data_IF_835721305866
#
_entry.id   IF_835721305866
#
_cell.length_a   1.000
_cell.length_b   1.000
_cell.length_c   1.000
_cell.angle_alpha   90.00
_cell.angle_beta   90.00
_cell.angle_gamma   90.00
#
_symmetry.space_group_name_H-M   'P 1'
#
loop_
_entity.id
_entity.type
_entity.pdbx_description
1 polymer ?
#
# COMPACT_ATOMS: atom_id res chain seq x y z
N UNK A 1 70.89 -7.17 54.30
CA UNK A 1 69.87 -6.13 54.91
C UNK A 1 69.90 -6.24 56.67
N UNK A 2 69.80 -5.01 56.89
CA UNK A 2 70.28 -5.09 58.31
C UNK A 2 68.28 -5.11 58.65
N UNK A 3 68.58 -6.02 59.64
CA UNK A 3 66.58 -6.21 60.31
C UNK A 3 66.47 -5.70 61.40
N UNK A 4 67.63 -4.40 62.05
CA UNK A 4 67.50 -3.37 62.83
C UNK A 4 66.53 -1.91 62.42
N UNK A 5 66.01 -1.92 61.20
CA UNK A 5 65.34 -0.58 60.24
C UNK A 5 63.73 -1.30 60.47
N UNK A 6 63.04 -2.42 60.81
CA UNK A 6 61.75 -2.37 61.23
C UNK A 6 61.69 -1.72 62.73
N UNK A 7 61.64 -0.69 62.41
CA UNK A 7 60.45 0.03 63.72
C UNK A 7 59.50 -0.97 63.89
N UNK A 8 59.06 -1.43 65.11
CA UNK A 8 57.77 -2.18 65.43
C UNK A 8 57.09 -0.79 65.78
N UNK A 9 56.05 0.04 64.88
CA UNK A 9 55.22 0.60 65.05
C UNK A 9 53.88 -0.08 65.89
N UNK A 10 53.89 -0.69 66.72
CA UNK A 10 52.93 -0.75 67.28
C UNK A 10 53.70 -1.37 68.79
N UNK A 11 52.65 -0.58 69.51
CA UNK A 11 53.04 -0.55 70.94
C UNK A 11 53.03 -2.22 71.36
N UNK A 12 51.71 -2.83 71.39
CA UNK A 12 50.92 -4.04 71.57
C UNK A 12 51.19 -4.78 70.57
N UNK A 13 51.33 -6.16 71.01
CA UNK A 13 50.52 -6.97 69.55
C UNK A 13 48.94 -7.43 69.39
N UNK A 14 48.25 -6.86 70.57
CA UNK A 14 46.67 -6.43 70.46
C UNK A 14 46.58 -5.30 69.51
N UNK A 15 47.19 -4.32 69.25
CA UNK A 15 46.83 -3.13 68.41
C UNK A 15 47.52 -3.48 67.39
N UNK A 16 48.45 -4.42 66.70
CA UNK A 16 48.71 -5.05 65.32
C UNK A 16 47.72 -6.19 65.22
N UNK A 17 46.76 -7.13 65.93
CA UNK A 17 45.75 -7.90 65.54
C UNK A 17 44.45 -6.91 65.52
N UNK A 18 44.45 -5.91 66.09
CA UNK A 18 43.07 -4.90 65.15
C UNK A 18 42.95 -4.37 63.73
N UNK A 19 44.50 -4.10 63.83
CA UNK A 19 44.75 -3.69 62.31
C UNK A 19 44.28 -4.30 61.30
N UNK A 20 45.30 -5.54 61.43
CA UNK A 20 45.24 -6.40 60.24
C UNK A 20 43.65 -6.86 60.19
N UNK A 21 43.30 -7.33 61.29
CA UNK A 21 41.75 -7.26 61.27
C UNK A 21 40.21 -6.52 60.73
N UNK A 22 40.87 -5.07 61.16
CA UNK A 22 40.11 -4.16 60.81
C UNK A 22 40.76 -4.00 59.12
N UNK A 23 42.23 -4.10 58.93
CA UNK A 23 41.96 -3.86 57.26
C UNK A 23 41.52 -5.21 56.30
N UNK A 24 41.26 -6.16 56.66
CA UNK A 24 40.79 -7.28 56.15
C UNK A 24 39.43 -7.32 55.64
N UNK A 25 38.61 -6.86 57.13
CA UNK A 25 37.17 -6.27 56.85
C UNK A 25 36.61 -5.03 56.16
N UNK A 26 37.94 -3.97 56.12
CA UNK A 26 37.17 -3.18 54.51
C UNK A 26 37.54 -3.44 53.44
N UNK A 27 38.64 -4.71 53.39
CA UNK A 27 38.58 -5.31 51.68
C UNK A 27 37.68 -6.07 51.74
N UNK A 28 36.98 -6.84 52.76
CA UNK A 28 35.92 -7.81 52.24
C UNK A 28 34.78 -6.84 52.19
N UNK A 29 34.79 -5.88 52.46
CA UNK A 29 33.34 -4.55 52.46
C UNK A 29 33.84 -4.58 50.67
N UNK A 30 34.96 -3.77 50.33
CA UNK A 30 35.23 -3.09 49.22
C UNK A 30 34.89 -4.57 48.34
N UNK A 31 35.34 -5.86 48.56
CA UNK A 31 35.20 -6.74 47.47
C UNK A 31 33.59 -6.85 47.41
N UNK A 32 32.93 -7.19 48.70
CA UNK A 32 31.81 -7.26 48.58
C UNK A 32 30.77 -6.35 47.57
N UNK A 33 31.13 -4.87 47.83
CA UNK A 33 30.04 -3.64 47.20
C UNK A 33 30.28 -3.85 45.58
N UNK A 34 31.75 -3.94 45.37
CA UNK A 34 32.91 -4.15 43.88
C UNK A 34 31.84 -5.04 43.00
N UNK A 35 31.69 -6.50 43.63
CA UNK A 35 31.10 -7.19 42.82
C UNK A 35 29.38 -7.42 42.81
N UNK A 36 29.01 -6.49 43.68
CA UNK A 36 27.89 -6.29 43.69
C UNK A 36 27.06 -5.15 42.74
N UNK A 37 28.02 -4.07 42.38
CA UNK A 37 28.34 -3.11 41.48
C UNK A 37 28.38 -3.44 40.36
N UNK A 38 29.08 -4.57 40.40
CA UNK A 38 29.48 -5.07 38.62
C UNK A 38 28.38 -5.84 38.23
N UNK A 39 27.67 -7.04 39.38
CA UNK A 39 26.54 -7.81 39.08
C UNK A 39 25.58 -6.99 38.72
N UNK A 40 24.94 -5.76 39.45
CA UNK A 40 23.91 -4.69 39.14
C UNK A 40 24.27 -3.98 37.90
N UNK A 41 25.40 -3.27 37.34
CA UNK A 41 25.18 -3.43 35.99
C UNK A 41 25.40 -4.23 35.01
N UNK A 42 25.96 -5.40 35.06
CA UNK A 42 25.67 -6.58 34.21
C UNK A 42 24.51 -7.03 34.22
N UNK A 43 23.85 -6.91 35.13
CA UNK A 43 22.25 -7.53 35.10
C UNK A 43 21.01 -6.33 34.10
N UNK A 44 21.59 -5.00 34.47
CA UNK A 44 21.03 -4.00 33.28
C UNK A 44 21.40 -4.01 32.25
N UNK A 45 22.31 -4.21 32.22
CA UNK A 45 23.25 -4.24 30.52
C UNK A 45 22.43 -5.30 29.78
N UNK A 46 22.17 -6.47 30.50
CA UNK A 46 21.73 -7.43 29.59
C UNK A 46 20.15 -7.25 29.01
N UNK A 47 19.98 -6.70 30.35
CA UNK A 47 18.11 -6.66 29.87
C UNK A 47 18.10 -5.58 29.01
N UNK A 48 18.93 -4.18 29.08
CA UNK A 48 18.60 -3.64 27.62
C UNK A 48 19.32 -4.06 26.29
N UNK A 49 19.89 -4.61 26.28
CA UNK A 49 20.26 -5.83 25.13
C UNK A 49 18.68 -6.71 24.88
N UNK A 50 18.21 -7.05 25.60
CA UNK A 50 17.15 -8.13 25.20
C UNK A 50 16.11 -7.09 24.95
N UNK A 51 15.63 -6.13 25.49
CA UNK A 51 14.62 -5.26 25.59
C UNK A 51 14.88 -4.47 23.87
N UNK A 52 16.28 -4.03 23.35
CA UNK A 52 16.45 -3.75 22.21
C UNK A 52 16.21 -5.06 21.09
N UNK A 53 16.57 -6.34 21.29
CA UNK A 53 16.77 -7.07 20.94
C UNK A 53 15.25 -7.83 19.79
N UNK A 54 14.49 -7.28 20.98
CA UNK A 54 12.91 -7.64 21.11
C UNK A 54 11.93 -6.19 20.10
N UNK A 55 12.72 -5.05 20.30
CA UNK A 55 12.52 -3.87 19.73
C UNK A 55 12.56 -4.10 18.18
N UNK A 56 13.88 -4.49 17.80
CA UNK A 56 14.59 -4.85 16.51
C UNK A 56 13.56 -5.96 15.91
N UNK A 57 13.66 -7.12 16.38
CA UNK A 57 12.96 -8.22 16.06
C UNK A 57 11.27 -7.57 15.94
N UNK A 58 10.56 -7.01 16.62
CA UNK A 58 9.24 -5.89 16.15
C UNK A 58 9.51 -4.57 14.96
N UNK A 59 10.24 -4.42 15.07
CA UNK A 59 10.25 -3.40 13.72
C UNK A 59 10.60 -3.94 12.30
N UNK A 60 11.93 -5.02 12.43
CA UNK A 60 11.71 -5.98 11.10
C UNK A 60 10.54 -6.69 10.99
N UNK A 61 9.66 -7.55 11.84
CA UNK A 61 8.41 -7.82 11.42
C UNK A 61 7.42 -6.63 10.77
N UNK A 62 7.75 -5.35 11.19
CA UNK A 62 6.87 -4.40 10.65
C UNK A 62 7.33 -4.29 9.39
N UNK A 63 8.32 -4.14 9.34
CA UNK A 63 8.88 -3.94 8.15
C UNK A 63 8.77 -4.70 6.94
N UNK A 64 8.75 -6.13 7.25
CA UNK A 64 8.18 -7.20 6.60
C UNK A 64 7.03 -7.06 6.01
N UNK A 65 6.26 -6.55 7.09
CA UNK A 65 4.70 -6.23 6.61
C UNK A 65 4.02 -5.37 5.53
N UNK A 66 4.95 -4.38 6.25
CA UNK A 66 5.10 -3.20 4.68
C UNK A 66 5.94 -3.24 3.69
N UNK A 67 6.43 -4.23 3.20
CA UNK A 67 7.33 -4.19 2.45
C UNK A 67 6.42 -5.59 1.62
N UNK A 68 5.80 -6.35 2.30
CA UNK A 68 4.76 -7.09 1.33
C UNK A 68 3.43 -6.69 0.57
N UNK A 69 3.02 -5.38 1.72
CA UNK A 69 2.14 -4.72 1.26
C UNK A 69 2.46 -3.42 -0.17
N UNK A 70 3.57 -3.26 0.21
CA UNK A 70 3.92 -2.30 -1.06
C UNK A 70 4.08 -3.23 -2.49
N UNK A 71 4.76 -4.60 -2.36
CA UNK A 71 4.91 -5.23 -3.51
C UNK A 71 3.50 -5.85 -3.87
N UNK A 72 2.60 -6.30 -2.94
CA UNK A 72 1.07 -6.38 -3.29
C UNK A 72 0.45 -5.05 -4.29
N UNK A 73 0.73 -4.35 -3.73
CA UNK A 73 0.25 -2.48 -4.47
C UNK A 73 1.35 -2.61 -5.85
N UNK A 74 2.35 -2.67 -5.78
CA UNK A 74 3.13 -2.87 -6.87
C UNK A 74 2.86 -4.11 -8.49
N UNK A 75 2.37 -4.73 -7.30
CA UNK A 75 1.65 -5.90 -8.65
C UNK A 75 0.69 -5.65 -9.03
N UNK A 76 -0.25 -4.91 -8.16
CA UNK A 76 -1.32 -4.18 -8.60
C UNK A 76 -1.28 -3.27 -9.59
N UNK A 77 -0.64 -2.15 -9.27
CA UNK A 77 -0.34 -1.13 -10.14
C UNK A 77 0.58 -1.62 -11.40
N UNK A 78 1.50 -2.65 -11.36
CA UNK A 78 1.65 -3.34 -12.90
C UNK A 78 0.51 -3.63 -13.96
N UNK A 79 -0.22 -4.57 -12.93
CA UNK A 79 -1.43 -5.24 -13.55
C UNK A 79 -2.55 -4.50 -14.36
N UNK A 80 -3.08 -3.04 -13.64
CA UNK A 80 -3.34 -2.07 -14.28
C UNK A 80 -3.00 -1.70 -15.66
N UNK A 81 -1.81 -1.47 -15.30
CA UNK A 81 -0.72 -0.24 -16.84
C UNK A 81 -0.57 -1.72 -17.97
N UNK A 82 -0.36 -2.97 -17.67
CA UNK A 82 -0.73 -3.90 -18.48
C UNK A 82 -2.12 -3.75 -19.59
N UNK A 83 -2.83 -3.92 -18.74
CA UNK A 83 -4.82 -3.81 -19.02
C UNK A 83 -4.85 -2.77 -20.10
N UNK A 84 -4.31 -1.44 -19.56
CA UNK A 84 -4.44 0.12 -19.81
C UNK A 84 -3.84 -0.05 -21.36
N UNK A 85 -2.68 -0.42 -20.95
CA UNK A 85 -1.42 -0.88 -22.22
C UNK A 85 -2.33 -1.62 -23.66
N UNK A 86 -2.66 -2.91 -23.40
CA UNK A 86 -3.55 -3.54 -24.11
C UNK A 86 -4.51 -3.15 -24.90
N UNK A 87 -5.57 -2.24 -24.04
CA UNK A 87 -6.95 -1.55 -24.70
C UNK A 87 -6.84 -1.02 -24.97
N UNK A 88 -5.81 -0.01 -25.44
CA UNK A 88 -5.21 1.46 -25.85
C UNK A 88 -4.71 1.05 -27.11
N UNK A 89 -3.59 -0.21 -27.32
CA UNK A 89 -3.28 -1.19 -28.47
C UNK A 89 -4.40 -0.86 -29.60
N UNK A 90 -5.50 -1.51 -29.26
CA UNK A 90 -6.65 -1.99 -30.17
C UNK A 90 -6.81 -0.69 -31.04
N UNK A 91 -7.52 0.33 -30.32
CA UNK A 91 -8.24 1.51 -31.10
C UNK A 91 -7.42 2.52 -31.65
N UNK A 92 -5.73 2.04 -30.99
CA UNK A 92 -4.50 2.96 -32.36
C UNK A 92 -4.38 2.17 -33.12
N UNK A 93 -4.60 0.95 -33.03
CA UNK A 93 -4.45 0.21 -34.72
C UNK A 93 -5.54 0.38 -35.21
N UNK A 94 -6.82 0.43 -34.76
CA UNK A 94 -7.88 0.68 -35.75
C UNK A 94 -7.77 1.94 -36.42
N UNK A 95 -7.51 3.02 -35.84
CA UNK A 95 -7.56 4.59 -35.73
C UNK A 95 -6.43 4.73 -36.65
N UNK A 96 -5.05 3.97 -36.81
CA UNK A 96 -3.95 3.94 -37.91
C UNK A 96 -4.24 3.24 -39.16
N UNK A 97 -5.01 2.11 -39.02
CA UNK A 97 -5.65 1.61 -40.14
C UNK A 97 -6.61 2.66 -40.91
N UNK A 98 -7.49 3.01 -40.31
CA UNK A 98 -8.28 4.21 -41.40
C UNK A 98 -8.11 5.15 -41.71
N UNK A 99 -6.83 5.69 -41.18
CA UNK A 99 -5.55 6.94 -41.42
C UNK A 99 -4.99 6.42 -42.91
N UNK A 100 -3.97 4.96 -42.94
CA UNK A 100 -3.88 4.27 -43.83
C UNK A 100 -4.65 4.69 -45.11
N UNK A 101 -5.92 3.36 -45.09
CA UNK A 101 -6.93 3.64 -45.83
C UNK A 101 -7.57 5.21 -46.17
N UNK A 102 -7.41 6.07 -45.59
CA UNK A 102 -7.92 7.79 -46.22
C UNK A 102 -6.49 8.44 -46.98
N UNK A 103 -5.06 7.77 -46.71
CA UNK A 103 -4.03 7.81 -47.40
C UNK A 103 -3.45 7.40 -49.39
N UNK A 104 -3.84 6.56 -48.75
CA UNK A 104 -3.76 5.64 -50.00
C UNK A 104 -4.71 5.34 -51.27
N UNK A 105 -6.06 5.62 -50.77
CA UNK A 105 -7.55 4.87 -51.64
C UNK A 105 -7.81 6.07 -51.89
N UNK A 106 -8.49 6.04 -53.72
CA UNK A 106 -9.22 7.29 -53.92
C UNK A 106 -10.88 6.37 -53.71
N UNK A 107 -11.07 6.97 -52.67
CA UNK A 107 -12.51 6.34 -52.26
C UNK A 107 -13.30 7.19 -52.65
N UNK A 108 -14.52 6.69 -52.45
CA UNK A 108 -15.80 7.69 -52.74
C UNK A 108 -16.24 8.27 -51.65
N UNK A 109 -17.19 9.38 -51.77
CA UNK A 109 -17.52 10.36 -50.46
C UNK A 109 -18.39 9.94 -49.44
N UNK A 110 -19.06 8.68 -50.22
CA UNK A 110 -19.70 8.45 -49.28
C UNK A 110 -19.01 7.31 -48.22
N UNK A 111 -17.90 6.53 -48.62
CA UNK A 111 -17.27 5.51 -48.20
C UNK A 111 -16.18 6.62 -46.99
N UNK A 112 -15.49 7.97 -47.03
CA UNK A 112 -14.62 8.69 -46.92
C UNK A 112 -15.84 8.86 -45.56
N UNK A 113 -16.85 9.86 -45.57
CA UNK A 113 -17.74 10.23 -44.85
C UNK A 113 -17.97 8.97 -43.23
N UNK A 114 -17.85 7.63 -44.07
CA UNK A 114 -18.56 6.55 -43.17
C UNK A 114 -17.13 6.41 -42.37
N UNK A 115 -16.00 6.08 -42.96
CA UNK A 115 -14.47 6.07 -42.53
C UNK A 115 -13.97 7.38 -41.43
N UNK A 116 -14.47 8.60 -41.57
CA UNK A 116 -14.64 9.88 -41.02
C UNK A 116 -15.29 9.39 -39.31
N UNK A 117 -16.39 9.15 -39.86
CA UNK A 117 -17.22 8.42 -38.49
C UNK A 117 -16.57 8.13 -37.40
N UNK A 118 -16.89 6.36 -38.34
CA UNK A 118 -16.21 4.98 -37.08
C UNK A 118 -14.76 5.94 -36.63
N UNK A 119 -13.60 6.50 -37.37
CA UNK A 119 -12.70 7.28 -36.36
C UNK A 119 -13.10 7.97 -35.47
N UNK A 120 -14.09 8.82 -35.66
CA UNK A 120 -14.60 9.85 -34.24
C UNK A 120 -15.40 8.98 -33.24
N UNK A 121 -15.86 7.92 -33.53
CA UNK A 121 -16.66 7.15 -32.33
C UNK A 121 -15.48 6.63 -32.25
N UNK A 122 -14.49 5.54 -32.65
CA UNK A 122 -13.11 5.07 -32.11
C UNK A 122 -12.39 6.02 -31.33
N UNK A 123 -12.32 7.28 -31.34
CA UNK A 123 -11.55 8.70 -30.90
C UNK A 123 -12.28 8.55 -29.58
N UNK A 124 -13.49 8.83 -29.43
CA UNK A 124 -14.16 9.43 -28.53
C UNK A 124 -14.24 8.06 -27.47
N UNK A 125 -14.58 6.84 -27.38
CA UNK A 125 -14.22 5.71 -27.12
C UNK A 125 -13.85 5.68 -26.19
N UNK A 126 -12.12 5.93 -26.96
CA UNK A 126 -11.07 5.56 -26.36
C UNK A 126 -10.51 6.64 -25.27
N UNK A 127 -11.48 7.93 -25.47
CA UNK A 127 -11.34 8.70 -24.20
C UNK A 127 -11.79 8.89 -23.27
N UNK A 128 -12.99 8.25 -23.05
CA UNK A 128 -14.13 7.98 -22.57
C UNK A 128 -13.43 7.31 -21.42
N UNK A 129 -12.75 5.85 -22.23
CA UNK A 129 -12.04 4.61 -21.67
C UNK A 129 -11.24 5.77 -20.54
N UNK A 130 -10.30 6.02 -21.01
CA UNK A 130 -9.09 6.80 -20.43
C UNK A 130 -9.37 8.07 -19.37
N UNK A 131 -10.37 8.61 -19.62
CA UNK A 131 -10.83 9.14 -18.04
C UNK A 131 -11.62 8.61 -17.36
N UNK A 132 -12.12 7.67 -17.79
CA UNK A 132 -12.68 6.18 -16.68
C UNK A 132 -11.34 6.11 -16.06
N UNK A 133 -10.19 5.50 -16.62
CA UNK A 133 -9.40 5.06 -15.79
C UNK A 133 -8.62 5.99 -15.02
N UNK A 134 -8.35 7.45 -15.18
CA UNK A 134 -7.47 8.41 -14.49
C UNK A 134 -8.58 8.39 -13.63
N UNK A 135 -9.77 8.32 -13.66
CA UNK A 135 -11.00 8.55 -12.35
C UNK A 135 -10.84 7.44 -11.73
N UNK A 136 -10.67 6.16 -11.81
CA UNK A 136 -10.50 5.10 -10.94
C UNK A 136 -8.75 5.42 -10.48
N UNK A 137 -7.90 5.67 -11.06
CA UNK A 137 -6.61 5.54 -10.45
C UNK A 137 -6.29 6.67 -9.32
N UNK A 138 -7.15 8.11 -9.57
CA UNK A 138 -7.31 8.75 -8.72
C UNK A 138 -8.43 8.76 -7.61
N UNK A 139 -8.91 7.46 -7.64
CA UNK A 139 -9.81 6.93 -6.40
C UNK A 139 -9.07 6.28 -5.41
N UNK A 140 -8.28 5.80 -6.31
CA UNK A 140 -7.09 4.42 -5.62
C UNK A 140 -5.96 5.42 -5.00
N UNK A 141 -5.34 6.18 -5.19
CA UNK A 141 -4.82 7.15 -4.75
C UNK A 141 -5.17 8.20 -3.66
N UNK A 142 -6.08 8.85 -4.04
CA UNK A 142 -6.58 9.78 -2.70
C UNK A 142 -7.33 8.50 -1.51
N UNK A 143 -7.27 7.60 -1.34
CA UNK A 143 -7.86 6.72 -0.48
C UNK A 143 -9.37 6.73 -0.79
N UNK A 144 -10.06 5.59 -1.60
CA UNK A 144 -10.96 5.76 -2.00
C UNK A 144 -12.50 6.08 -0.82
N UNK A 145 -12.60 7.37 -0.92
CA UNK A 145 -13.51 7.99 -0.22
C UNK A 145 -14.97 7.62 -0.64
N UNK A 146 -15.61 6.42 -0.01
CA UNK A 146 -16.71 5.93 -0.32
C UNK A 146 -17.97 7.60 -0.13
N UNK A 147 -18.33 7.99 -0.78
CA UNK A 147 -19.51 8.89 -0.56
C UNK A 147 -20.86 8.04 -0.64
N UNK A 148 -21.20 8.07 0.64
CA UNK A 148 -22.68 7.08 0.97
C UNK A 148 -23.37 7.85 0.78
N UNK A 149 -24.56 8.49 -0.01
CA UNK A 149 -25.69 8.66 0.13
C UNK A 149 -27.18 7.75 0.18
N UNK A 150 -28.31 8.00 0.45
CA UNK A 150 -29.11 7.27 0.33
C UNK A 150 -29.97 7.79 -1.29
N UNK A 151 -30.36 6.53 -2.41
CA UNK A 151 -30.58 7.22 -3.58
C UNK A 151 -31.72 5.99 -4.02
N UNK A 152 -32.17 6.02 -5.09
CA UNK A 152 -33.30 5.41 -5.84
C UNK A 152 -32.28 4.74 -6.41
N UNK A 153 -32.87 3.35 -6.79
CA UNK A 153 -31.61 2.45 -7.99
C UNK A 153 -31.58 2.65 -9.35
N UNK A 154 -33.61 2.59 -10.09
CA UNK A 154 -33.82 2.64 -10.67
C UNK A 154 -33.32 3.94 -11.31
N UNK A 155 -33.83 5.12 -10.48
CA UNK A 155 -33.41 6.46 -11.01
C UNK A 155 -31.44 6.89 -11.65
N UNK A 156 -31.09 6.27 -10.57
CA UNK A 156 -29.75 6.04 -10.86
C UNK A 156 -29.06 5.32 -12.03
N UNK A 157 -29.66 4.34 -12.57
CA UNK A 157 -29.09 3.24 -13.44
C UNK A 157 -29.75 3.53 -14.91
N UNK A 158 -31.58 3.90 -14.74
CA UNK A 158 -32.02 4.32 -15.97
C UNK A 158 -31.47 4.75 -17.17
N UNK A 159 -31.02 5.87 -16.85
CA UNK A 159 -29.75 6.65 -17.78
C UNK A 159 -28.51 5.61 -18.41
N UNK A 160 -27.81 5.24 -17.47
CA UNK A 160 -26.81 4.48 -18.00
C UNK A 160 -27.24 3.15 -19.01
N UNK A 161 -28.46 2.46 -18.28
CA UNK A 161 -29.05 1.14 -19.10
C UNK A 161 -29.89 1.59 -20.55
N UNK A 162 -30.70 2.49 -20.81
CA UNK A 162 -30.72 3.43 -21.98
C UNK A 162 -29.75 3.37 -23.08
N UNK A 163 -28.29 3.86 -22.72
CA UNK A 163 -27.47 4.07 -23.32
C UNK A 163 -26.63 2.81 -23.67
N UNK A 164 -26.47 1.80 -22.91
CA UNK A 164 -26.05 0.60 -23.67
C UNK A 164 -27.37 0.01 -23.81
N UNK A 165 -28.32 -0.21 -23.78
CA UNK A 165 -29.39 -0.56 -24.79
C UNK A 165 -29.51 -0.20 -26.33
N UNK A 166 -29.09 0.55 -26.53
CA UNK A 166 -29.05 1.45 -27.83
C UNK A 166 -27.51 1.36 -28.62
N UNK A 167 -26.57 0.88 -27.77
CA UNK A 167 -24.98 0.22 -28.06
C UNK A 167 -25.53 -1.39 -28.48
N UNK A 168 -26.21 -1.96 -27.41
CA UNK A 168 -26.25 -3.52 -27.75
C UNK A 168 -27.30 -3.80 -28.93
N UNK A 169 -28.05 -2.95 -29.12
CA UNK A 169 -29.01 -2.73 -31.09
C UNK A 169 -28.06 -2.31 -31.54
N UNK A 170 -27.06 -1.35 -31.94
CA UNK A 170 -26.54 -1.38 -32.89
C UNK A 170 -25.56 -2.41 -33.13
N UNK A 171 -25.18 -3.33 -32.11
CA UNK A 171 -24.03 -4.57 -32.28
C UNK A 171 -25.19 -5.86 -32.59
N UNK A 172 -26.41 -5.33 -32.97
CA UNK A 172 -27.35 -6.78 -32.73
C UNK A 172 -27.79 -7.59 -31.72
N UNK A 173 -27.59 -7.16 -30.95
CA UNK A 173 -28.08 -8.11 -29.52
C UNK A 173 -29.40 -7.23 -28.43
N UNK A 174 -30.31 -8.32 -28.91
CA UNK A 174 -31.56 -8.17 -27.74
C UNK A 174 -30.88 -7.73 -26.11
N UNK A 175 -31.54 -6.23 -25.76
CA UNK A 175 -30.98 -6.22 -24.48
C UNK A 175 -32.27 -5.39 -24.07
N UNK A 176 -32.45 -6.43 -22.86
CA UNK A 176 -33.65 -5.87 -21.67
C UNK A 176 -33.44 -5.78 -20.02
N UNK A 177 -34.44 -5.02 -19.39
CA UNK A 177 -33.33 -4.74 -18.29
C UNK A 177 -35.05 -4.73 -17.48
N UNK A 178 -35.21 -5.22 -16.47
CA UNK A 178 -36.49 -4.82 -15.10
C UNK A 178 -35.66 -4.32 -13.89
N UNK A 179 -35.73 -3.14 -13.34
CA UNK A 179 -35.41 -2.54 -12.04
C UNK A 179 -36.82 -1.74 -11.91
N UNK A 180 -37.20 -2.68 -10.41
CA UNK A 180 -37.90 -2.06 -9.54
C UNK A 180 -37.60 -0.78 -9.52
N UNK A 181 -38.86 0.00 -9.29
CA UNK A 181 -38.73 1.69 -9.10
C UNK A 181 -38.94 1.73 -7.20
N UNK A 182 -39.12 0.93 -6.61
CA UNK A 182 -39.14 1.05 -4.92
C UNK A 182 -38.00 0.97 -4.48
N UNK A 183 -37.09 0.40 -5.30
CA UNK A 183 -35.48 -0.11 -4.26
C UNK A 183 -34.85 1.01 -4.20
N UNK A 184 -34.54 1.25 -2.88
CA UNK A 184 -33.66 2.58 -2.55
C UNK A 184 -32.65 1.79 -1.38
N UNK A 185 -31.41 2.21 -2.02
CA UNK A 185 -30.28 1.71 -1.17
C UNK A 185 -29.16 3.11 -0.80
N UNK A 186 -28.79 2.62 0.11
CA UNK A 186 -27.49 3.43 0.57
C UNK A 186 -25.76 3.04 0.39
N UNK A 187 -25.38 4.30 -0.95
CA UNK A 187 -24.08 3.74 -1.16
C UNK A 187 -23.46 4.94 -1.83
N UNK A 188 -22.41 4.70 -2.64
CA UNK A 188 -21.79 6.03 -3.57
C UNK A 188 -22.73 5.27 -5.27
N UNK A 189 -23.08 6.84 -5.28
CA UNK A 189 -23.45 6.43 -7.04
C UNK A 189 -22.83 6.12 -7.66
N UNK A 190 -21.30 6.59 -8.14
CA UNK A 190 -20.54 6.53 -9.36
C UNK A 190 -19.83 5.38 -9.25
N UNK A 191 -19.69 4.67 -8.11
CA UNK A 191 -19.53 3.07 -7.99
C UNK A 191 -20.25 2.20 -8.50
N UNK A 192 -21.78 2.48 -7.87
CA UNK A 192 -22.58 1.63 -8.12
C UNK A 192 -23.26 1.81 -10.06
N UNK A 193 -22.56 2.76 -10.48
CA UNK A 193 -23.26 3.73 -11.82
C UNK A 193 -21.80 2.30 -12.80
N UNK A 194 -20.07 2.41 -12.35
CA UNK A 194 -19.91 1.82 -12.51
C UNK A 194 -19.38 0.35 -12.92
N UNK A 195 -19.80 -0.33 -12.17
CA UNK A 195 -20.04 -1.78 -11.75
C UNK A 195 -21.45 -2.10 -12.57
N UNK A 196 -22.47 -1.14 -12.66
CA UNK A 196 -23.31 -2.03 -13.85
C UNK A 196 -23.27 -2.00 -14.72
N UNK A 197 -22.36 -0.08 -15.65
CA UNK A 197 -22.14 -0.35 -16.93
C UNK A 197 -20.80 -1.35 -17.00
N UNK A 198 -20.00 -1.66 -16.16
CA UNK A 198 -18.79 -3.08 -16.59
C UNK A 198 -19.52 -4.02 -16.84
N UNK A 199 -20.80 -4.42 -16.18
CA UNK A 199 -21.49 -5.74 -16.18
C UNK A 199 -22.12 -5.60 -17.39
N UNK A 200 -22.95 -4.45 -18.04
CA UNK A 200 -23.39 -4.87 -18.89
C UNK A 200 -22.83 -4.36 -20.49
N UNK A 201 -21.43 -3.64 -20.29
CA UNK A 201 -20.70 -3.53 -21.12
C UNK A 201 -19.68 -4.77 -21.91
N UNK A 202 -19.42 -5.49 -20.76
CA UNK A 202 -18.85 -7.08 -21.36
C UNK A 202 -19.30 -8.33 -21.91
#
# INVERSE_FOLDING_TARGET
>A
MHPEWIIDTYDNVENRFIDYTSAYIVVVILIYYSVKYVRHHYDFEKKSAEDRAIAIEQQNQQILEQNSQLERLNVEKNKLFSIVAHDLRTPLGSIQGYLELLSEVSLEESEKQRIEKDLLDITMNTSDMLSNLLSWSKAQMDGVTVRRVLFNLYEVLHKTLEIEKTIALNKGIAFDYDVDKTITLQGDIDMIQLIIRNLVSN
#
